data_IF_588861793186
#
_entry.id   IF_588861793186
#
_cell.length_a   1.000
_cell.length_b   1.000
_cell.length_c   1.000
_cell.angle_alpha   90.00
_cell.angle_beta   90.00
_cell.angle_gamma   90.00
#
_symmetry.space_group_name_H-M   'P 1'
#
loop_
_entity.id
_entity.type
_entity.pdbx_description
1 polymer ?
#
# COMPACT_ATOMS: atom_id res chain seq x y z
N UNK A 1 -14.00 15.94 18.74
CA UNK A 1 -13.47 15.41 17.63
C UNK A 1 -13.63 16.69 16.50
N UNK A 2 -13.81 17.26 16.18
CA UNK A 2 -12.77 18.71 15.00
C UNK A 2 -11.29 18.40 14.87
N UNK A 3 -10.78 18.61 16.85
CA UNK A 3 -9.84 18.49 17.18
C UNK A 3 -8.72 16.91 17.04
N UNK A 4 -9.79 16.31 16.99
CA UNK A 4 -8.68 14.94 17.07
C UNK A 4 -8.72 14.16 15.55
N UNK A 5 -9.83 14.88 14.83
CA UNK A 5 -9.60 14.55 13.47
C UNK A 5 -7.86 15.52 13.00
N UNK A 6 -8.14 16.85 13.44
CA UNK A 6 -6.86 17.33 12.78
C UNK A 6 -5.17 16.77 13.46
N UNK A 7 -5.89 16.43 14.52
CA UNK A 7 -4.27 15.81 15.21
C UNK A 7 -3.96 14.52 15.24
N UNK A 8 -5.25 13.65 14.42
CA UNK A 8 -4.53 12.18 13.92
C UNK A 8 -3.57 12.16 13.12
N UNK A 9 -3.41 12.85 12.28
CA UNK A 9 -2.60 12.70 11.23
C UNK A 9 -0.75 13.05 12.12
N UNK A 10 -0.65 14.07 12.65
CA UNK A 10 0.35 14.23 13.64
C UNK A 10 0.87 12.90 14.61
N UNK A 11 -0.55 12.31 15.12
CA UNK A 11 -0.72 11.23 16.46
C UNK A 11 -0.08 10.15 15.56
N UNK A 12 -0.56 9.64 14.17
CA UNK A 12 -0.17 8.79 13.47
C UNK A 12 1.49 8.78 13.35
N UNK A 13 1.96 9.96 12.61
CA UNK A 13 2.65 10.10 12.32
C UNK A 13 4.06 10.04 13.38
N UNK A 14 4.22 10.27 15.01
CA UNK A 14 4.50 10.34 15.61
C UNK A 14 4.69 8.41 15.97
N UNK A 15 3.60 8.07 16.19
CA UNK A 15 3.27 6.89 16.36
C UNK A 15 4.14 6.02 15.22
N UNK A 16 4.59 6.24 13.98
CA UNK A 16 5.13 5.37 12.87
C UNK A 16 6.60 5.60 13.10
N UNK A 17 6.98 6.92 13.63
CA UNK A 17 8.06 7.19 13.64
C UNK A 17 8.94 6.20 15.14
N UNK A 18 8.17 6.53 16.18
CA UNK A 18 8.41 5.40 18.03
C UNK A 18 8.74 4.09 17.00
N UNK A 19 7.59 3.69 16.22
CA UNK A 19 8.38 1.98 16.11
C UNK A 19 9.62 2.07 15.33
N UNK A 20 9.35 2.84 14.55
CA UNK A 20 11.01 3.08 13.51
C UNK A 20 12.09 3.29 14.49
N UNK A 21 12.38 4.19 15.85
CA UNK A 21 13.21 4.14 16.49
C UNK A 21 13.27 2.85 16.97
N UNK A 22 12.34 2.33 17.90
CA UNK A 22 12.35 1.19 18.48
C UNK A 22 12.90 -0.20 17.70
N UNK A 23 13.13 0.05 16.30
CA UNK A 23 13.84 -0.79 15.13
C UNK A 23 13.05 -1.55 14.60
N UNK A 24 11.37 -1.44 14.49
CA UNK A 24 10.82 -2.38 13.46
C UNK A 24 10.64 -1.44 12.33
N UNK A 25 10.91 -2.26 11.26
CA UNK A 25 10.84 -1.87 9.76
C UNK A 25 9.16 -1.72 9.27
N UNK A 26 8.92 -0.93 8.47
CA UNK A 26 7.67 -0.23 8.33
C UNK A 26 7.41 -0.53 7.06
N UNK A 27 6.64 -1.60 6.35
CA UNK A 27 6.11 -1.84 5.20
C UNK A 27 4.81 -1.42 4.65
N UNK A 28 4.90 -0.67 3.55
CA UNK A 28 3.70 -0.47 2.90
C UNK A 28 2.88 -1.33 2.01
N UNK A 29 1.61 -1.64 2.46
CA UNK A 29 0.84 -2.54 1.58
C UNK A 29 -0.56 -1.90 0.84
N UNK A 30 -0.32 -1.80 -0.43
CA UNK A 30 -1.73 -1.88 -0.57
C UNK A 30 -2.07 -3.08 -2.19
N UNK A 31 -3.32 -2.98 -2.14
CA UNK A 31 -4.05 -4.06 -2.60
C UNK A 31 -5.47 -3.18 -3.90
N UNK A 32 -5.29 -3.88 -4.86
CA UNK A 32 -6.92 -3.35 -5.85
C UNK A 32 -7.58 -4.78 -5.54
N UNK A 33 -9.26 -5.00 -5.39
CA UNK A 33 -10.01 -6.28 -5.56
C UNK A 33 -10.28 -6.42 -7.08
N UNK A 34 -10.31 -7.62 -7.08
CA UNK A 34 -11.12 -8.11 -8.29
C UNK A 34 -12.32 -7.09 -9.43
N UNK A 35 -11.95 -6.27 -10.13
CA UNK A 35 -12.47 -5.61 -11.18
C UNK A 35 -12.99 -5.95 -12.17
N UNK A 36 -13.66 -5.20 -13.18
CA UNK A 36 -14.04 -5.00 -14.24
C UNK A 36 -13.49 -3.98 -15.28
N UNK A 37 -13.01 -2.64 -14.28
CA UNK A 37 -12.32 -1.82 -15.07
C UNK A 37 -11.18 -2.24 -15.53
N UNK A 38 -10.56 -1.23 -16.85
CA UNK A 38 -9.58 -1.25 -17.67
C UNK A 38 -8.53 -0.91 -16.78
N UNK A 39 -7.44 -1.83 -17.10
CA UNK A 39 -5.59 -1.47 -16.30
C UNK A 39 -5.18 -0.46 -16.22
N UNK A 40 -5.59 0.68 -17.18
CA UNK A 40 -5.36 2.14 -16.87
C UNK A 40 -5.82 2.48 -15.55
N UNK A 41 -6.86 1.95 -15.60
CA UNK A 41 -7.81 2.84 -13.99
C UNK A 41 -7.26 2.04 -13.18
N UNK A 42 -6.86 0.88 -12.94
CA UNK A 42 -6.09 0.00 -12.29
C UNK A 42 -4.97 0.53 -11.69
N UNK A 43 -3.96 0.60 -12.56
CA UNK A 43 -2.83 1.24 -12.54
C UNK A 43 -2.89 2.40 -11.60
N UNK A 44 -3.88 3.52 -12.08
CA UNK A 44 -3.57 5.13 -11.69
C UNK A 44 -4.35 5.22 -10.25
N UNK A 45 -5.45 4.49 -10.10
CA UNK A 45 -6.12 3.98 -8.88
C UNK A 45 -4.72 3.08 -7.75
N UNK A 46 -3.81 2.14 -8.57
CA UNK A 46 -2.47 1.54 -7.16
C UNK A 46 -1.80 2.95 -7.17
N UNK A 47 -1.44 3.21 -8.37
CA UNK A 47 -0.28 4.46 -8.46
C UNK A 47 -0.82 5.77 -7.07
N UNK A 48 -2.06 5.76 -7.24
CA UNK A 48 -2.27 7.05 -5.91
C UNK A 48 -2.42 6.38 -4.94
N UNK A 49 -2.42 4.95 -4.47
CA UNK A 49 -2.33 4.57 -3.20
C UNK A 49 -1.00 4.11 -2.72
N UNK A 50 0.10 3.98 -3.68
CA UNK A 50 1.32 3.62 -3.51
C UNK A 50 2.38 5.32 -3.37
N UNK A 51 1.88 6.37 -4.03
CA UNK A 51 2.39 7.70 -3.68
C UNK A 51 1.42 8.04 -2.31
N UNK A 52 0.41 7.73 -2.32
CA UNK A 52 -0.06 8.11 -0.41
C UNK A 52 1.01 7.30 0.71
N UNK A 53 1.01 6.24 0.62
CA UNK A 53 2.27 5.39 1.51
C UNK A 53 3.54 5.71 1.33
N UNK A 54 3.86 6.17 0.62
CA UNK A 54 5.30 6.79 0.24
C UNK A 54 5.24 8.18 1.36
N UNK A 55 4.27 9.47 0.58
CA UNK A 55 4.60 10.85 1.33
C UNK A 55 3.81 10.47 2.46
N UNK A 56 2.88 9.77 3.12
CA UNK A 56 2.21 9.97 4.24
C UNK A 56 2.43 9.13 5.28
N UNK A 57 3.09 7.89 5.44
CA UNK A 57 3.43 6.82 6.06
C UNK A 57 5.22 6.48 6.15
N UNK A 58 5.81 7.14 5.28
CA UNK A 58 7.23 7.21 5.53
C UNK A 58 7.55 5.93 5.10
N UNK A 59 7.11 4.94 4.65
CA UNK A 59 7.48 3.31 4.39
C UNK A 59 8.61 3.56 3.33
N UNK A 60 9.28 2.48 4.06
CA UNK A 60 10.79 2.26 2.72
C UNK A 60 10.51 1.20 1.75
N UNK A 61 9.76 0.52 2.03
CA UNK A 61 9.26 -0.37 0.86
C UNK A 61 7.67 -0.53 0.22
N UNK A 62 6.81 -0.41 -0.44
CA UNK A 62 5.19 -0.41 -0.79
C UNK A 62 5.46 -1.51 -1.84
N UNK A 63 4.40 -2.61 -0.93
CA UNK A 63 4.10 -4.45 -1.40
C UNK A 63 2.84 -3.90 -2.57
N UNK A 64 2.28 -4.53 -3.77
CA UNK A 64 0.86 -3.87 -4.28
C UNK A 64 0.12 -5.68 -4.18
N UNK A 65 -0.44 -5.83 -4.51
CA UNK A 65 -1.33 -6.98 -5.45
C UNK A 65 -2.80 -6.35 -5.82
N UNK A 66 -2.73 -7.11 -7.40
CA UNK A 66 -3.61 -6.71 -8.05
C UNK A 66 -4.66 -8.03 -8.12
N UNK A 67 -5.80 -7.56 -8.46
CA UNK A 67 -7.24 -8.57 -8.56
C UNK A 67 -6.92 -9.58 -7.82
N UNK A 68 -7.27 -9.46 -6.35
CA UNK A 68 -7.68 -10.07 -5.59
C UNK A 68 -8.98 -10.26 -4.68
N UNK A 69 -9.38 -11.56 -4.42
CA UNK A 69 -10.62 -11.58 -3.51
C UNK A 69 -10.38 -11.01 -1.79
N UNK A 70 -11.58 -9.76 -1.34
CA UNK A 70 -11.35 -9.70 0.06
C UNK A 70 -10.87 -10.84 0.88
N UNK A 71 -11.53 -11.75 1.26
CA UNK A 71 -11.60 -12.79 2.13
C UNK A 71 -10.17 -14.12 1.40
N UNK A 72 -9.53 -13.62 0.41
CA UNK A 72 -8.47 -14.76 0.15
C UNK A 72 -7.62 -14.49 1.42
N UNK A 73 -7.10 -15.61 1.62
CA UNK A 73 -5.95 -15.84 2.78
C UNK A 73 -4.77 -14.92 1.80
N UNK A 74 -3.57 -13.95 2.56
CA UNK A 74 -2.28 -13.27 2.01
C UNK A 74 -1.83 -14.57 1.00
N UNK A 75 -1.31 -15.49 1.33
CA UNK A 75 -0.56 -16.73 0.82
C UNK A 75 -1.10 -17.50 -0.33
N UNK A 76 -1.82 -17.29 -0.48
CA UNK A 76 -2.90 -17.24 -2.36
C UNK A 76 -3.36 -16.31 -3.05
N UNK A 77 -3.35 -15.03 -2.31
CA UNK A 77 -3.79 -13.58 -2.62
C UNK A 77 -2.60 -13.08 -3.85
N UNK A 78 -1.50 -12.96 -3.11
CA UNK A 78 -0.17 -12.12 -3.41
C UNK A 78 0.41 -12.91 -4.54
N UNK A 79 0.50 -14.28 -4.37
CA UNK A 79 0.88 -15.72 -5.42
C UNK A 79 0.64 -14.80 -6.86
N UNK A 80 -0.37 -13.82 -7.12
CA UNK A 80 -0.25 -13.84 -8.71
C UNK A 80 0.64 -12.68 -9.11
N UNK A 81 1.39 -12.83 -10.51
CA UNK A 81 2.09 -12.18 -11.03
C UNK A 81 0.88 -11.19 -11.80
N UNK A 82 0.92 -10.16 -12.10
CA UNK A 82 0.23 -9.15 -12.66
C UNK A 82 1.50 -8.31 -13.75
N UNK A 83 1.01 -7.96 -14.91
CA UNK A 83 1.65 -6.64 -15.76
C UNK A 83 1.60 -5.90 -15.58
N UNK A 84 0.42 -5.28 -14.66
CA UNK A 84 0.06 -3.88 -14.08
C UNK A 84 0.94 -3.40 -12.92
N UNK A 85 2.06 -4.30 -12.66
CA UNK A 85 3.11 -4.30 -12.01
C UNK A 85 4.15 -3.51 -12.66
N UNK A 86 4.31 -3.23 -13.62
CA UNK A 86 5.38 -3.35 -14.87
C UNK A 86 5.30 -1.87 -14.78
N UNK A 87 3.90 -1.04 -14.73
CA UNK A 87 3.20 0.47 -15.12
C UNK A 87 3.09 1.61 -13.79
N UNK A 88 4.01 0.41 -12.46
CA UNK A 88 3.83 0.83 -11.40
C UNK A 88 5.20 1.77 -11.19
N UNK A 89 5.67 2.76 -10.94
CA UNK A 89 6.39 3.82 -10.08
C UNK A 89 6.47 3.91 -8.72
N UNK A 90 7.69 3.72 -8.08
CA UNK A 90 8.03 3.65 -6.66
C UNK A 90 7.29 2.43 -5.85
N UNK A 91 7.09 1.67 -6.20
CA UNK A 91 6.52 0.28 -5.96
C UNK A 91 8.14 -0.75 -5.61
N UNK A 92 7.66 -1.64 -4.89
CA UNK A 92 9.14 -2.32 -4.41
C UNK A 92 9.09 -3.43 -5.16
N UNK A 93 8.23 -3.93 -4.64
CA UNK A 93 7.65 -5.43 -5.62
C UNK A 93 6.32 -5.58 -5.46
N UNK A 94 5.60 -6.96 -6.10
CA UNK A 94 4.31 -7.52 -5.80
C UNK A 94 4.97 -8.09 -3.90
N UNK A 95 3.95 -8.66 -3.65
CA UNK A 95 4.09 -9.58 -2.79
C UNK A 95 4.72 -10.66 -2.52
N UNK A 96 5.04 -11.41 -3.34
CA UNK A 96 5.91 -12.41 -3.67
C UNK A 96 7.55 -12.06 -3.28
N UNK A 97 7.92 -10.80 -3.48
CA UNK A 97 8.69 -10.74 -3.38
C UNK A 97 10.27 -11.18 -4.58
#
# INVERSE_FOLDING_TARGET
>A
LLEDIIKLSERYRQYITNLKQEGYRILGYCRKSKTTECNASVVKSLQSMVVGLRKRFLVENVYVTVSCKPKTFIYRRDLKKSNIMDELLDVTDDAQG
#
